data_IF_221413730296
#
_entry.id   IF_221413730296
#
_cell.length_a   1.000
_cell.length_b   1.000
_cell.length_c   1.000
_cell.angle_alpha   90.00
_cell.angle_beta   90.00
_cell.angle_gamma   90.00
#
_symmetry.space_group_name_H-M   'P 1'
#
loop_
_entity.id
_entity.type
_entity.pdbx_description
1 polymer ?
#
# COMPACT_ATOMS: atom_id res chain seq x y z
N UNK A 1 8.85 7.82 15.54
CA UNK A 1 8.79 7.73 13.88
C UNK A 1 7.83 6.39 14.01
N UNK A 2 6.60 6.24 13.23
CA UNK A 2 5.89 4.68 13.31
C UNK A 2 6.57 3.69 12.35
N UNK A 3 6.02 2.37 12.88
CA UNK A 3 6.57 1.15 12.65
C UNK A 3 4.61 0.17 12.37
N UNK A 4 5.18 -0.19 11.33
CA UNK A 4 3.76 -1.36 11.04
C UNK A 4 3.38 -1.91 12.06
N UNK A 5 2.69 -2.21 12.87
CA UNK A 5 1.99 -3.62 13.84
C UNK A 5 2.10 -4.67 13.07
N UNK A 6 2.49 -5.83 13.50
CA UNK A 6 2.85 -7.33 12.96
C UNK A 6 1.18 -7.58 12.81
N UNK A 7 0.37 -8.03 12.24
CA UNK A 7 -1.24 -8.59 12.34
C UNK A 7 -1.12 -10.12 12.20
N UNK A 8 -2.28 -10.87 13.02
CA UNK A 8 -2.13 -12.69 13.25
C UNK A 8 -2.82 -13.49 12.21
N UNK A 9 -3.96 -12.52 11.37
CA UNK A 9 -4.22 -13.11 10.19
C UNK A 9 -4.20 -12.21 9.09
N UNK A 10 -4.38 -12.96 8.18
CA UNK A 10 -4.20 -11.98 6.53
C UNK A 10 -5.62 -11.50 6.21
N UNK A 11 -5.41 -10.31 5.26
CA UNK A 11 -6.54 -9.43 5.25
C UNK A 11 -7.77 -10.08 4.42
N UNK A 12 -9.06 -10.37 4.84
CA UNK A 12 -10.09 -10.27 3.69
C UNK A 12 -10.18 -9.21 2.80
N UNK A 13 -10.28 -9.96 1.91
CA UNK A 13 -10.37 -9.18 -0.01
C UNK A 13 -11.93 -8.90 0.19
N UNK A 14 -12.71 -9.17 0.99
CA UNK A 14 -14.14 -8.69 0.76
C UNK A 14 -14.88 -7.18 0.89
N UNK A 15 -14.19 -6.51 1.70
CA UNK A 15 -14.03 -5.36 1.33
C UNK A 15 -13.90 -3.96 -0.02
N UNK A 16 -13.53 -4.87 -0.86
CA UNK A 16 -12.78 -4.28 -2.12
C UNK A 16 -13.65 -4.24 -3.21
N UNK A 17 -13.78 -3.64 -4.06
CA UNK A 17 -14.74 -3.40 -4.76
C UNK A 17 -14.07 -4.30 -6.01
N UNK A 18 -15.16 -4.81 -6.70
CA UNK A 18 -14.55 -5.41 -8.07
C UNK A 18 -13.16 -5.20 -8.88
N UNK A 19 -13.80 -3.51 -9.29
CA UNK A 19 -12.55 -2.81 -9.93
C UNK A 19 -11.13 -2.64 -8.81
N UNK A 20 -10.95 -2.61 -7.78
CA UNK A 20 -10.14 -2.76 -6.94
C UNK A 20 -9.23 -4.38 -6.75
N UNK A 21 -10.11 -5.20 -6.73
CA UNK A 21 -9.78 -6.94 -6.75
C UNK A 21 -9.04 -7.20 -8.27
N UNK A 22 -9.91 -6.97 -9.34
CA UNK A 22 -9.28 -6.76 -10.66
C UNK A 22 -7.51 -6.01 -11.54
N UNK A 23 -7.62 -4.86 -10.24
CA UNK A 23 -7.00 -3.93 -10.29
C UNK A 23 -5.59 -4.66 -9.64
N UNK A 24 -5.89 -5.31 -8.02
CA UNK A 24 -5.10 -6.02 -7.27
C UNK A 24 -5.04 -7.14 -8.12
N UNK A 25 -5.43 -8.13 -8.60
CA UNK A 25 -5.02 -9.26 -9.37
C UNK A 25 -4.08 -9.29 -10.58
N UNK A 26 -3.95 -8.23 -11.03
CA UNK A 26 -3.05 -7.76 -12.15
C UNK A 26 -1.24 -7.25 -11.76
N UNK A 27 -1.42 -6.75 -10.65
CA UNK A 27 -0.50 -5.73 -10.16
C UNK A 27 0.19 -6.01 -8.97
N UNK A 28 -0.23 -6.74 -8.00
CA UNK A 28 -0.17 -7.30 -6.76
C UNK A 28 -0.98 -8.27 -6.43
N UNK A 29 0.85 -9.24 -5.89
CA UNK A 29 0.47 -10.66 -5.71
C UNK A 29 1.21 -10.52 -4.22
N UNK A 30 0.89 -11.54 -3.81
CA UNK A 30 1.92 -12.08 -2.76
C UNK A 30 1.52 -12.96 -1.70
N UNK A 31 2.49 -13.83 -1.61
CA UNK A 31 2.94 -15.11 -1.23
C UNK A 31 3.77 -15.48 0.20
N UNK A 32 3.91 -16.68 0.43
CA UNK A 32 4.95 -17.06 1.72
C UNK A 32 6.45 -16.15 1.81
N UNK A 33 6.69 -16.37 0.44
CA UNK A 33 8.07 -15.88 0.13
C UNK A 33 8.37 -14.27 -0.16
N UNK A 34 7.09 -14.05 -0.94
CA UNK A 34 7.80 -12.50 -1.89
C UNK A 34 6.48 -11.64 -1.89
N UNK A 35 6.69 -10.46 -1.90
CA UNK A 35 5.95 -9.50 -2.43
C UNK A 35 6.32 -9.19 -3.57
N UNK A 36 5.14 -9.02 -4.59
CA UNK A 36 5.11 -9.01 -6.23
C UNK A 36 4.11 -7.61 -6.25
N UNK A 37 4.88 -6.23 -7.12
CA UNK A 37 4.46 -5.78 -7.63
C UNK A 37 4.70 -5.54 -8.92
N UNK A 38 3.42 -5.39 -9.81
CA UNK A 38 3.75 -5.07 -11.42
C UNK A 38 4.44 -5.77 -11.81
N UNK A 39 4.59 -7.44 -11.53
CA UNK A 39 5.88 -7.82 -11.96
C UNK A 39 7.38 -8.45 -11.39
N UNK A 40 7.90 -7.27 -10.75
CA UNK A 40 8.31 -7.31 -9.61
C UNK A 40 8.54 -7.97 -8.46
N UNK A 41 9.26 -8.83 -7.44
CA UNK A 41 9.34 -9.34 -6.50
C UNK A 41 10.21 -9.11 -5.60
N UNK A 42 10.12 -8.74 -4.37
CA UNK A 42 11.48 -8.86 -3.02
C UNK A 42 10.83 -9.97 -2.13
N UNK A 43 11.45 -10.47 -1.73
CA UNK A 43 11.48 -11.33 -0.31
C UNK A 43 10.95 -10.13 0.55
N UNK A 44 10.73 -10.91 1.61
CA UNK A 44 9.38 -10.27 3.06
C UNK A 44 10.28 -9.40 3.82
N UNK A 45 11.82 -10.72 3.92
CA UNK A 45 13.15 -10.19 5.50
C UNK A 45 14.01 -8.69 4.51
N UNK A 46 13.32 -8.66 3.30
CA UNK A 46 14.62 -7.51 2.68
C UNK A 46 13.91 -5.84 2.93
N UNK A 47 12.87 -6.29 3.22
CA UNK A 47 11.67 -5.12 3.30
C UNK A 47 11.85 -4.10 4.16
N UNK A 48 12.19 -3.01 4.19
CA UNK A 48 12.83 -2.15 4.97
C UNK A 48 11.84 -0.79 5.57
N UNK A 49 11.44 -0.17 4.86
CA UNK A 49 9.88 1.13 5.11
C UNK A 49 9.21 0.46 3.87
N UNK A 50 8.20 1.27 4.28
CA UNK A 50 6.93 0.95 3.33
C UNK A 50 6.17 2.26 3.69
N UNK A 51 6.11 3.75 2.60
CA UNK A 51 5.61 4.83 1.86
C UNK A 51 4.22 5.07 1.72
N UNK A 52 3.38 5.76 2.08
CA UNK A 52 2.28 6.46 1.89
C UNK A 52 2.22 7.74 1.13
N UNK A 53 2.15 7.80 -0.09
CA UNK A 53 1.57 8.89 -0.43
C UNK A 53 0.27 9.52 -1.22
N UNK A 54 -0.11 10.66 -1.06
CA UNK A 54 -1.59 10.87 -1.34
C UNK A 54 -1.20 11.23 -2.99
N UNK A 55 -1.33 11.06 -3.78
CA UNK A 55 -1.46 11.19 -5.42
C UNK A 55 -1.58 12.68 -5.69
N UNK A 56 -0.39 13.65 -6.34
CA UNK A 56 -0.73 15.29 -6.09
C UNK A 56 -1.51 15.68 -6.92
N UNK A 57 -2.44 15.26 -7.57
CA UNK A 57 -2.39 15.60 -8.58
C UNK A 57 -4.00 16.54 -8.78
N UNK A 58 -4.11 17.41 -7.46
CA UNK A 58 -5.65 17.37 -6.82
C UNK A 58 -5.86 19.02 -6.36
N UNK A 59 -5.12 19.82 -7.07
CA UNK A 59 -5.39 21.43 -7.05
C UNK A 59 -5.62 22.42 -8.27
N UNK A 60 -5.41 21.50 -9.20
CA UNK A 60 -6.02 22.34 -10.70
C UNK A 60 -7.40 22.01 -11.15
N UNK A 61 -8.55 22.82 -11.74
CA UNK A 61 -9.56 22.30 -12.38
C UNK A 61 -9.58 20.86 -13.58
N UNK A 62 -8.28 20.71 -13.88
CA UNK A 62 -8.03 19.44 -14.71
C UNK A 62 -7.79 18.22 -14.12
N UNK A 63 -7.48 18.53 -12.74
CA UNK A 63 -7.15 17.73 -11.86
C UNK A 63 -8.42 16.73 -11.42
N UNK A 64 -9.52 18.35 -11.06
CA UNK A 64 -10.88 18.24 -10.52
C UNK A 64 -12.02 16.99 -11.72
N UNK A 65 -11.67 17.40 -13.09
CA UNK A 65 -12.51 16.83 -13.71
C UNK A 65 -11.83 15.67 -14.06
N UNK A 66 -10.54 15.11 -13.87
CA UNK A 66 -9.77 13.43 -14.34
C UNK A 66 -10.48 12.83 -12.78
N UNK A 67 -10.55 13.84 -11.86
CA UNK A 67 -10.66 13.36 -10.28
C UNK A 67 -12.71 12.70 -10.79
N UNK A 68 -13.21 13.48 -10.86
CA UNK A 68 -15.04 13.17 -11.13
C UNK A 68 -14.73 12.37 -11.87
N UNK A 69 -14.36 12.42 -13.51
CA UNK A 69 -15.41 11.45 -14.74
C UNK A 69 -14.31 10.25 -14.86
N UNK A 70 -12.76 9.77 -14.54
CA UNK A 70 -12.19 8.69 -14.77
C UNK A 70 -11.81 8.24 -13.02
N UNK A 71 -12.23 8.77 -11.94
CA UNK A 71 -11.88 8.20 -10.69
C UNK A 71 -13.37 8.19 -9.54
N UNK A 72 -14.35 8.44 -10.90
CA UNK A 72 -15.48 8.75 -9.84
C UNK A 72 -15.76 9.31 -8.33
N UNK A 73 -14.99 10.71 -8.24
CA UNK A 73 -14.38 11.52 -7.37
C UNK A 73 -13.70 10.79 -6.07
N UNK A 74 -13.29 9.66 -6.17
CA UNK A 74 -12.19 9.32 -5.05
C UNK A 74 -10.73 9.37 -4.82
N UNK A 75 -10.32 9.65 -3.66
CA UNK A 75 -8.49 10.18 -3.68
C UNK A 75 -7.74 8.77 -3.72
N UNK A 76 -6.73 9.12 -4.48
CA UNK A 76 -5.83 8.21 -4.83
C UNK A 76 -4.05 8.45 -4.60
N UNK A 77 -3.96 7.00 -4.05
CA UNK A 77 -2.40 6.88 -3.08
C UNK A 77 -1.48 6.34 -4.08
N UNK A 78 0.05 6.52 -3.79
CA UNK A 78 1.17 5.68 -4.27
C UNK A 78 1.62 5.06 -3.18
N UNK A 79 2.08 3.87 -2.80
CA UNK A 79 2.78 3.12 -1.83
C UNK A 79 3.64 2.48 -2.16
N UNK A 80 4.63 2.90 -1.91
CA UNK A 80 6.06 2.73 -2.06
C UNK A 80 6.79 1.61 -1.24
N UNK A 81 7.37 0.81 -1.71
CA UNK A 81 8.58 -0.08 -0.45
C UNK A 81 9.81 -0.38 -0.82
N UNK A 82 10.13 0.22 0.30
CA UNK A 82 11.80 0.29 0.70
C UNK A 82 12.64 -0.90 0.74
N UNK A 83 13.86 -1.10 0.20
CA UNK A 83 14.72 -2.47 0.63
C UNK A 83 16.42 -1.75 -0.16
N UNK A 84 17.04 -1.58 0.74
CA UNK A 84 18.19 -1.20 0.38
C UNK A 84 18.47 0.18 -0.22
N UNK A 85 18.50 0.31 -1.29
CA UNK A 85 18.79 1.12 -2.41
C UNK A 85 17.53 1.10 -3.54
N UNK A 86 16.43 0.52 -3.54
CA UNK A 86 15.84 -0.22 -4.40
C UNK A 86 14.43 0.34 -3.79
N UNK A 87 13.42 0.76 -4.89
CA UNK A 87 11.61 0.68 -4.18
C UNK A 87 10.80 0.24 -5.17
N UNK A 88 9.73 -0.63 -4.85
CA UNK A 88 8.49 -0.54 -5.17
C UNK A 88 7.76 -0.33 -5.48
N UNK A 89 6.83 0.45 -6.34
CA UNK A 89 5.74 1.53 -6.24
C UNK A 89 4.53 1.30 -7.13
N UNK A 90 3.47 0.83 -6.05
CA UNK A 90 2.04 0.83 -6.94
C UNK A 90 1.80 2.05 -6.91
N UNK A 91 0.95 2.67 -7.94
CA UNK A 91 0.58 3.63 -8.00
C UNK A 91 -0.55 4.07 -8.47
N UNK A 92 -1.70 5.18 -7.96
CA UNK A 92 -3.09 5.61 -8.27
C UNK A 92 -3.86 4.37 -8.13
N UNK A 93 -3.98 3.90 -6.19
CA UNK A 93 -4.51 2.92 -5.65
C UNK A 93 -5.57 3.70 -4.73
N UNK A 94 -6.47 2.68 -4.19
CA UNK A 94 -7.50 3.43 -3.19
C UNK A 94 -6.91 3.24 -2.01
N UNK A 95 -7.33 4.37 -1.20
CA UNK A 95 -7.46 4.06 0.38
C UNK A 95 -7.57 2.92 0.93
N UNK A 96 -8.40 1.86 0.13
CA UNK A 96 -8.97 0.27 0.59
C UNK A 96 -7.73 -0.50 0.19
N UNK A 97 -7.29 -0.24 -1.04
CA UNK A 97 -6.21 -1.11 -1.63
C UNK A 97 -4.80 -0.94 -0.99
N UNK A 98 -4.81 0.33 -0.04
CA UNK A 98 -3.39 0.39 0.48
C UNK A 98 -3.59 -0.09 1.67
N UNK A 99 -4.75 -0.22 2.33
CA UNK A 99 -5.02 -1.04 3.29
C UNK A 99 -4.85 -2.18 3.53
N UNK A 100 -5.65 -2.78 2.28
CA UNK A 100 -5.23 -4.04 2.42
C UNK A 100 -3.76 -4.91 2.40
N UNK A 101 -3.56 -4.08 1.50
CA UNK A 101 -1.84 -4.27 0.93
C UNK A 101 -0.92 -4.01 2.08
N UNK A 102 -1.09 -3.07 2.90
CA UNK A 102 -0.23 -2.96 4.11
C UNK A 102 -0.73 -3.95 5.48
N UNK A 103 -1.76 -4.06 5.36
CA UNK A 103 -2.07 -5.09 6.91
C UNK A 103 -1.65 -6.84 5.90
N UNK A 104 -1.88 -7.23 4.97
CA UNK A 104 -0.92 -8.56 4.00
C UNK A 104 0.69 -7.98 4.42
N UNK A 105 1.12 -7.00 3.43
CA UNK A 105 2.79 -6.67 4.58
C UNK A 105 3.03 -6.85 5.92
N UNK A 106 2.31 -6.17 6.78
CA UNK A 106 2.23 -6.34 8.53
C UNK A 106 1.52 -7.66 8.88
N UNK A 107 1.62 -9.02 7.83
CA UNK A 107 1.08 -10.02 8.12
C UNK A 107 2.46 -11.25 7.43
N UNK A 108 2.85 -11.08 7.01
CA UNK A 108 4.47 -11.66 6.08
C UNK A 108 5.59 -11.19 7.01
N UNK A 109 5.92 -9.75 6.85
CA UNK A 109 7.14 -8.99 7.51
C UNK A 109 6.83 -9.44 9.01
N UNK A 110 7.91 -10.62 9.21
CA UNK A 110 8.12 -10.59 10.71
C UNK A 110 9.31 -9.76 11.61
N UNK A 111 9.94 -8.90 10.95
CA UNK A 111 10.23 -7.56 11.48
C UNK A 111 9.96 -6.57 11.57
N UNK A 112 10.81 -5.37 12.03
CA UNK A 112 9.97 -3.94 11.96
C UNK A 112 10.16 -3.41 10.53
N UNK A 113 9.24 -2.80 10.17
CA UNK A 113 9.03 -2.23 9.17
C UNK A 113 8.70 -0.35 9.58
N UNK A 114 9.32 0.14 8.97
CA UNK A 114 9.11 1.45 9.23
C UNK A 114 7.94 2.18 8.10
N UNK A 115 7.28 3.07 9.03
CA UNK A 115 5.98 3.45 8.67
C UNK A 115 6.45 5.51 7.89
N UNK A 116 6.07 5.89 7.13
CA UNK A 116 5.83 6.92 6.43
C UNK A 116 4.76 7.17 5.73
N UNK A 117 3.88 7.90 5.82
CA UNK A 117 2.30 8.44 5.59
C UNK A 117 1.00 8.92 5.80
N UNK A 118 0.33 8.49 5.38
CA UNK A 118 -1.86 9.19 5.63
C UNK A 118 -1.37 8.59 7.34
N UNK A 119 -2.27 9.02 8.04
CA UNK A 119 -2.43 8.31 9.43
C UNK A 119 -3.81 7.77 9.20
N UNK A 120 -4.09 6.41 9.81
CA UNK A 120 -5.61 5.92 9.70
C UNK A 120 -5.39 4.84 8.59
N UNK A 121 -4.53 4.63 7.45
CA UNK A 121 -4.56 3.36 5.98
C UNK A 121 -3.39 2.30 6.66
N UNK A 122 -3.47 1.92 7.95
CA UNK A 122 -2.09 1.00 7.96
C UNK A 122 -1.99 0.98 9.55
N UNK A 123 -1.99 -0.57 10.30
CA UNK A 123 -2.25 -1.10 11.53
C UNK A 123 -0.68 -0.56 11.82
N UNK A 124 -0.35 0.58 12.64
CA UNK A 124 0.83 1.21 13.57
C UNK A 124 0.99 1.09 14.84
N UNK A 125 2.00 0.84 15.41
CA UNK A 125 2.40 0.54 16.73
C UNK A 125 3.49 2.10 16.82
N UNK A 126 3.48 2.67 17.68
CA UNK A 126 4.72 4.24 18.01
C UNK A 126 6.29 3.33 18.63
N UNK A 127 7.04 4.29 18.42
CA UNK A 127 8.61 3.80 19.29
C UNK A 127 8.20 2.55 20.10
N UNK A 128 8.62 2.10 20.10
CA UNK A 128 9.15 1.04 21.94
C UNK A 128 10.43 1.78 22.24
N UNK A 129 10.19 2.56 22.83
CA UNK A 129 11.16 3.31 24.44
C UNK A 129 11.98 2.37 24.20
#
# INVERSE_FOLDING_TARGET
MAYLTHVSELPAADHLSEAERKMLDRRFDANAFELNFDGEAIEWDLIEEVEVAQAARQRSPAGWVVRNLLYGGSERYHLGVYFGKQELVLTNITAEAVRYILHTVAYYCRHDIRYNGVVGVAPLRDEIE
#
